data_IF_030864779326
#
_entry.id   IF_030864779326
#
_cell.length_a   1.000
_cell.length_b   1.000
_cell.length_c   1.000
_cell.angle_alpha   90.00
_cell.angle_beta   90.00
_cell.angle_gamma   90.00
#
_symmetry.space_group_name_H-M   'P 1'
#
loop_
_entity.id
_entity.type
_entity.pdbx_description
1 polymer ?
#
# COMPACT_ATOMS: atom_id res chain seq x y z
N UNK A 1 10.40 14.31 -6.27
CA UNK A 1 10.61 13.17 -6.79
C UNK A 1 9.92 12.66 -6.79
N UNK A 2 9.38 11.83 -5.57
CA UNK A 2 8.61 10.85 -4.32
C UNK A 2 9.60 10.42 -3.00
N UNK A 3 8.72 9.91 -2.11
CA UNK A 3 9.02 9.29 -0.86
C UNK A 3 8.56 8.19 -0.72
N UNK A 4 9.58 7.41 0.45
CA UNK A 4 8.27 6.61 0.82
C UNK A 4 7.96 6.68 2.03
N UNK A 5 7.25 5.96 3.32
CA UNK A 5 7.18 5.66 4.69
C UNK A 5 8.42 4.92 5.25
N UNK A 6 9.54 5.16 6.35
CA UNK A 6 10.52 4.56 6.82
C UNK A 6 10.38 3.00 6.89
N UNK A 7 9.01 2.75 7.37
CA UNK A 7 9.46 1.10 7.47
C UNK A 7 8.33 0.49 6.22
N UNK A 8 8.10 1.23 4.91
CA UNK A 8 7.54 1.21 3.84
C UNK A 8 8.40 0.40 2.52
N UNK A 9 8.73 -0.93 2.35
CA UNK A 9 9.61 -1.62 1.51
C UNK A 9 9.32 -1.58 -0.25
N UNK A 10 10.23 -1.16 -0.94
CA UNK A 10 10.12 -1.36 -2.58
C UNK A 10 10.76 -0.27 -3.03
N UNK A 11 9.80 0.13 -4.16
CA UNK A 11 10.62 0.91 -5.34
C UNK A 11 10.64 2.57 -4.85
N UNK A 12 11.69 2.64 -5.02
CA UNK A 12 12.37 4.74 -4.98
C UNK A 12 12.98 4.73 -6.37
N UNK A 13 12.62 6.27 -6.99
CA UNK A 13 13.25 7.03 -7.94
C UNK A 13 13.70 7.87 -7.45
N UNK A 14 15.36 8.14 -7.36
CA UNK A 14 16.26 9.14 -7.45
C UNK A 14 16.17 9.36 -8.72
N UNK A 15 16.49 10.81 -8.62
CA UNK A 15 17.04 11.71 -10.01
C UNK A 15 18.33 12.16 -9.61
N UNK A 16 19.66 11.82 -10.66
CA UNK A 16 20.83 11.93 -10.73
C UNK A 16 21.32 13.37 -11.97
N UNK A 17 20.32 13.83 -12.12
CA UNK A 17 20.69 15.16 -12.59
C UNK A 17 19.20 16.24 -12.50
N UNK A 18 19.86 17.53 -12.49
CA UNK A 18 18.70 18.41 -12.15
C UNK A 18 17.27 18.58 -13.47
N UNK A 19 17.98 18.20 -14.42
CA UNK A 19 16.80 17.83 -15.23
C UNK A 19 15.54 16.92 -15.07
N UNK A 20 16.54 15.93 -14.64
CA UNK A 20 15.82 14.94 -14.45
C UNK A 20 14.92 14.85 -13.21
N UNK A 21 15.43 15.62 -12.19
CA UNK A 21 14.58 15.67 -10.93
C UNK A 21 13.30 16.60 -11.34
N UNK A 22 14.02 18.14 -12.34
CA UNK A 22 12.74 18.85 -12.79
C UNK A 22 11.43 18.03 -13.75
N UNK A 23 11.74 17.38 -14.42
CA UNK A 23 10.94 16.45 -15.22
C UNK A 23 10.04 15.43 -14.15
N UNK A 24 10.69 14.14 -13.25
CA UNK A 24 10.29 13.43 -12.92
C UNK A 24 9.29 14.54 -11.82
N UNK A 25 9.41 15.28 -11.20
CA UNK A 25 9.05 16.31 -10.38
C UNK A 25 7.39 16.94 -10.72
N UNK A 26 7.47 16.90 -12.40
CA UNK A 26 6.22 17.40 -12.98
C UNK A 26 5.35 16.17 -12.99
N UNK A 27 6.07 15.50 -13.34
CA UNK A 27 4.83 14.42 -13.51
C UNK A 27 4.30 13.64 -11.92
N UNK A 28 5.08 13.64 -11.18
CA UNK A 28 4.66 13.47 -9.72
C UNK A 28 3.54 14.71 -9.40
N UNK A 29 4.13 15.45 -9.54
CA UNK A 29 3.01 16.67 -9.56
C UNK A 29 1.64 16.68 -10.09
N UNK A 30 1.29 16.69 -11.72
CA UNK A 30 0.40 16.42 -12.46
C UNK A 30 -0.60 14.94 -11.83
N UNK A 31 0.63 14.08 -11.14
CA UNK A 31 -0.21 12.67 -11.35
C UNK A 31 -0.11 12.22 -12.16
N UNK A 32 1.07 11.87 -13.34
CA UNK A 32 1.08 11.08 -14.41
C UNK A 32 2.13 9.86 -14.10
N UNK A 33 2.16 9.67 -12.68
CA UNK A 33 2.74 8.57 -12.24
C UNK A 33 2.08 7.47 -11.70
N UNK A 34 1.96 6.04 -11.87
CA UNK A 34 1.74 5.12 -11.46
C UNK A 34 2.19 4.55 -10.44
N UNK A 35 1.53 4.01 -9.42
CA UNK A 35 2.36 3.94 -8.01
C UNK A 35 1.38 2.78 -7.68
N UNK A 36 1.87 1.16 -7.83
CA UNK A 36 0.92 -0.24 -7.11
C UNK A 36 1.77 -0.50 -5.85
N UNK A 37 1.15 -0.91 -5.19
CA UNK A 37 1.50 -1.56 -3.59
C UNK A 37 1.08 -2.57 -3.57
N UNK A 38 1.37 -3.33 -2.66
CA UNK A 38 0.51 -4.53 -2.42
C UNK A 38 0.89 -4.52 -0.72
N UNK A 39 -0.09 -4.48 0.17
CA UNK A 39 -0.86 -4.41 1.06
C UNK A 39 -1.60 -5.76 2.28
N UNK A 40 -0.82 -6.59 3.36
CA UNK A 40 -1.45 -7.28 3.67
C UNK A 40 -2.23 -6.92 4.59
N UNK A 41 -3.49 -6.51 5.06
CA UNK A 41 -4.55 -6.10 5.63
C UNK A 41 -4.85 -6.86 6.52
N UNK A 42 -5.57 -6.40 8.17
CA UNK A 42 -6.66 -6.81 9.19
C UNK A 42 -7.93 -7.31 8.63
N UNK A 43 -8.54 -8.23 8.67
CA UNK A 43 -10.07 -8.46 8.06
C UNK A 43 -10.35 -8.98 6.87
N UNK A 44 -11.46 -9.96 6.37
CA UNK A 44 -11.97 -9.91 5.48
C UNK A 44 -12.63 -8.84 4.98
N UNK A 45 -11.50 -8.17 3.92
CA UNK A 45 -12.07 -7.31 3.17
C UNK A 45 -13.51 -7.86 2.07
N UNK A 46 -14.77 -6.68 2.05
CA UNK A 46 -15.47 -6.98 1.18
C UNK A 46 -15.66 -6.58 0.22
N UNK A 47 -16.11 -7.58 -0.84
CA UNK A 47 -16.46 -6.73 -2.42
C UNK A 47 -14.82 -7.00 -3.04
N UNK A 48 -14.72 -7.19 -4.34
CA UNK A 48 -13.43 -7.60 -5.31
C UNK A 48 -12.87 -6.78 -5.51
N UNK A 49 -13.24 -5.28 -5.37
CA UNK A 49 -12.19 -4.13 -5.85
C UNK A 49 -13.43 -2.93 -4.82
N UNK A 50 -12.54 -1.68 -4.46
CA UNK A 50 -12.72 -0.32 -4.79
C UNK A 50 -12.19 0.59 -4.93
N UNK A 51 -12.83 2.31 -3.83
CA UNK A 51 -11.97 3.24 -4.01
C UNK A 51 -12.01 4.16 -2.43
N UNK A 52 -10.96 4.50 -2.24
CA UNK A 52 -11.30 5.44 -0.91
C UNK A 52 -11.19 6.93 -1.48
N UNK A 53 -11.71 7.57 -1.21
CA UNK A 53 -11.58 9.10 -1.47
C UNK A 53 -12.30 9.62 -0.39
N UNK A 54 -11.16 10.06 0.41
CA UNK A 54 -10.58 11.15 1.06
C UNK A 54 -9.77 11.66 1.61
N UNK A 55 -10.15 12.79 1.91
CA UNK A 55 -9.05 13.83 2.39
C UNK A 55 -7.93 13.32 3.45
N UNK A 56 -6.53 13.48 3.23
CA UNK A 56 -5.60 13.03 4.50
C UNK A 56 -4.76 14.41 4.55
N UNK A 57 -5.00 14.76 5.74
CA UNK A 57 -4.33 15.85 6.44
C UNK A 57 -3.50 15.08 7.61
N UNK A 58 -2.75 16.54 8.51
CA UNK A 58 -1.88 16.37 9.76
C UNK A 58 -3.39 16.17 10.73
N UNK A 59 -2.97 15.22 11.59
CA UNK A 59 -4.37 15.06 12.94
C UNK A 59 -4.42 16.20 13.77
N UNK A 60 -5.22 16.78 13.75
CA UNK A 60 -5.87 17.33 14.83
C UNK A 60 -4.91 17.61 16.39
N UNK A 61 -4.70 16.39 16.45
CA UNK A 61 -4.30 16.71 17.96
C UNK A 61 -3.12 15.97 18.16
N UNK A 62 -3.05 14.42 17.60
CA UNK A 62 -1.81 13.90 17.30
C UNK A 62 -0.83 14.51 16.40
N UNK A 63 0.07 15.18 16.46
CA UNK A 63 1.16 15.34 14.99
C UNK A 63 1.56 14.70 14.55
N UNK A 64 1.93 13.57 15.24
CA UNK A 64 3.12 12.04 14.40
C UNK A 64 2.35 11.67 13.71
N UNK A 65 0.55 11.97 13.56
CA UNK A 65 -0.53 11.12 12.51
C UNK A 65 -0.95 12.18 11.45
N UNK A 66 -1.31 11.12 10.31
CA UNK A 66 -2.23 12.00 9.59
C UNK A 66 -3.65 11.43 9.91
N UNK A 67 -4.43 12.11 9.04
CA UNK A 67 -6.00 11.64 9.79
C UNK A 67 -7.07 12.04 8.87
N UNK A 68 -8.09 11.62 8.31
CA UNK A 68 -9.28 11.30 6.89
C UNK A 68 -9.81 13.19 7.65
N UNK A 69 -9.94 13.54 9.12
CA UNK A 69 -10.75 14.16 9.39
C UNK A 69 -10.01 15.71 10.06
N UNK A 70 -9.19 15.59 8.99
CA UNK A 70 -8.37 16.72 9.30
C UNK A 70 -8.86 18.13 8.62
N UNK A 71 -8.91 19.49 9.32
CA UNK A 71 -9.75 20.24 9.10
C UNK A 71 -8.67 21.32 7.47
N UNK A 72 -7.32 20.67 7.27
CA UNK A 72 -6.32 20.94 6.16
C UNK A 72 -6.36 19.67 5.70
N UNK A 73 -7.19 18.63 5.02
CA UNK A 73 -7.16 17.67 4.33
C UNK A 73 -6.65 17.92 3.20
N UNK A 74 -5.92 17.05 1.82
CA UNK A 74 -5.65 17.19 1.01
C UNK A 74 -6.44 15.90 0.01
N UNK A 75 -7.15 16.60 -1.12
CA UNK A 75 -8.02 15.64 -1.47
C UNK A 75 -6.76 13.98 -2.09
N UNK A 76 -7.14 12.87 -1.42
CA UNK A 76 -6.46 11.40 -1.51
C UNK A 76 -7.28 10.67 -2.34
N UNK A 77 -6.76 9.87 -3.27
CA UNK A 77 -8.02 8.48 -3.75
C UNK A 77 -6.64 7.20 -3.78
N UNK A 78 -7.16 6.26 -3.35
CA UNK A 78 -6.69 5.05 -3.02
C UNK A 78 -7.11 3.90 -3.47
N UNK A 79 -7.40 2.92 -4.65
CA UNK A 79 -8.08 2.40 -5.67
C UNK A 79 -7.37 0.77 -4.72
N UNK A 80 -8.29 0.11 -4.07
CA UNK A 80 -7.96 -1.58 -3.97
C UNK A 80 -8.33 -2.62 -5.04
N UNK A 81 -8.00 -3.37 -5.13
CA UNK A 81 -8.47 -4.79 -5.34
C UNK A 81 -8.16 -5.97 -4.38
N UNK A 82 -9.04 -6.50 -4.00
CA UNK A 82 -8.30 -8.11 -3.55
C UNK A 82 -7.45 -8.98 -4.00
N UNK A 83 -6.52 -9.26 -3.90
CA UNK A 83 -5.90 -10.73 -4.48
C UNK A 83 -5.91 -11.88 -3.71
N UNK A 84 -5.97 -11.94 -2.27
CA UNK A 84 -6.62 -12.93 -1.32
C UNK A 84 -6.75 -12.96 -0.46
N UNK A 85 -7.67 -13.54 0.16
CA UNK A 85 -8.20 -14.00 1.43
C UNK A 85 -7.88 -15.35 2.16
N UNK A 86 -7.97 -14.77 3.68
CA UNK A 86 -7.35 -15.45 4.56
C UNK A 86 -8.31 -15.61 5.83
N UNK A 87 -9.66 -14.81 5.86
CA UNK A 87 -10.93 -14.96 6.50
C UNK A 87 -10.40 -13.61 7.94
N UNK A 88 -9.52 -14.11 8.36
CA UNK A 88 -8.78 -13.18 9.68
C UNK A 88 -8.01 -11.85 8.87
N UNK A 89 -7.22 -12.17 7.58
CA UNK A 89 -6.60 -10.72 6.58
C UNK A 89 -7.00 -11.31 5.57
N UNK A 90 -6.64 -10.18 4.47
CA UNK A 90 -6.70 -9.98 2.89
C UNK A 90 -5.82 -9.31 2.87
N UNK A 91 -4.55 -9.83 1.42
CA UNK A 91 -3.84 -9.49 0.41
C UNK A 91 -4.37 -8.54 -0.49
N UNK A 92 -4.42 -7.45 -0.64
CA UNK A 92 -4.73 -6.21 -1.60
C UNK A 92 -3.70 -6.09 -2.29
N UNK A 93 -3.97 -5.72 -3.45
CA UNK A 93 -3.31 -4.88 -4.70
C UNK A 93 -3.82 -3.40 -4.26
N UNK A 94 -3.30 -2.40 -4.42
CA UNK A 94 -3.36 -1.38 -4.53
C UNK A 94 -3.22 -0.27 -5.37
N UNK A 95 -3.66 0.63 -5.58
CA UNK A 95 -3.37 1.22 -6.74
C UNK A 95 -3.28 3.32 -6.43
N UNK A 96 -2.18 4.33 -6.18
CA UNK A 96 -2.79 5.27 -5.45
C UNK A 96 -2.56 6.70 -6.44
N UNK A 97 -3.50 7.34 -6.66
CA UNK A 97 -3.58 8.11 -7.47
C UNK A 97 -3.20 9.73 -7.40
N UNK A 98 -2.64 9.84 -5.77
CA UNK A 98 -2.29 10.91 -4.98
C UNK A 98 -1.52 10.52 -4.12
N UNK A 99 -0.11 10.93 -3.47
CA UNK A 99 1.19 10.61 -3.10
C UNK A 99 0.88 10.94 -1.38
N UNK A 100 -0.17 11.70 -0.47
CA UNK A 100 -0.01 11.93 0.83
C UNK A 100 0.39 11.20 1.82
N UNK A 101 1.42 11.73 2.76
CA UNK A 101 2.06 11.07 3.23
C UNK A 101 0.80 10.28 4.36
N UNK A 102 1.67 8.64 4.55
CA UNK A 102 0.38 7.82 5.52
C UNK A 102 -0.96 7.40 4.67
N UNK A 103 -0.94 7.95 3.64
CA UNK A 103 -2.26 7.63 2.43
C UNK A 103 -2.98 6.25 2.73
N UNK A 104 -2.39 5.31 2.15
CA UNK A 104 -3.25 4.22 2.06
C UNK A 104 -2.92 3.43 3.65
N UNK A 105 -1.94 3.89 4.57
CA UNK A 105 -2.12 3.45 5.81
C UNK A 105 -3.45 3.84 6.75
N UNK A 106 -3.57 5.44 6.51
CA UNK A 106 -4.97 5.95 7.24
C UNK A 106 -6.23 5.50 6.33
N UNK A 107 -6.01 5.63 5.10
CA UNK A 107 -7.09 5.11 3.96
C UNK A 107 -8.03 4.33 4.57
N UNK A 108 -7.36 2.38 4.80
CA UNK A 108 -7.11 1.54 4.91
C UNK A 108 -7.66 1.32 6.81
N UNK A 109 -6.97 2.18 7.74
CA UNK A 109 -7.39 2.02 8.86
C UNK A 109 -8.74 2.72 8.89
N UNK A 110 -9.28 3.70 8.43
CA UNK A 110 -10.35 4.29 8.34
C UNK A 110 -11.60 3.71 8.13
N UNK A 111 -11.29 2.34 6.69
CA UNK A 111 -12.27 1.51 6.46
C UNK A 111 -12.33 0.39 7.19
N UNK A 112 -11.28 -0.17 8.22
CA UNK A 112 -11.69 -0.80 9.53
C UNK A 112 -10.51 -1.84 9.21
N UNK A 113 -10.07 -1.61 8.21
CA UNK A 113 -8.50 -2.86 7.45
C UNK A 113 -7.87 -2.51 8.01
N UNK A 114 -6.97 -2.24 8.98
CA UNK A 114 -5.37 -1.66 9.33
C UNK A 114 -4.32 -2.51 8.48
N UNK A 115 -3.34 -1.56 8.25
CA UNK A 115 -1.91 -2.77 8.05
C UNK A 115 -1.41 -3.50 9.00
N UNK A 116 -1.14 -4.49 8.40
CA UNK A 116 -0.72 -5.75 9.54
C UNK A 116 0.87 -4.87 9.71
N UNK A 117 1.24 -5.22 11.30
CA UNK A 117 2.23 -4.56 11.72
C UNK A 117 2.35 -2.83 11.66
N UNK A 118 1.05 -2.04 11.64
CA UNK A 118 1.59 -0.57 11.54
C UNK A 118 1.39 -0.55 12.83
N UNK A 119 2.25 0.01 13.82
CA UNK A 119 2.49 0.24 14.75
C UNK A 119 1.91 1.57 15.26
N UNK A 120 0.86 2.52 13.99
CA UNK A 120 0.19 3.80 14.18
C UNK A 120 -1.37 3.93 14.12
N UNK A 121 -1.72 3.08 12.92
CA UNK A 121 -2.95 3.29 12.74
C UNK A 121 -3.35 1.56 12.56
N UNK A 122 -2.80 0.55 13.32
CA UNK A 122 -2.94 -0.50 13.40
C UNK A 122 -3.82 -0.96 14.78
N UNK A 123 -4.40 -2.06 14.82
CA UNK A 123 -5.23 -2.50 16.27
C UNK A 123 -4.15 -3.84 16.85
N UNK A 124 -3.56 -3.57 17.79
CA UNK A 124 -3.15 -5.20 18.18
C UNK A 124 -3.63 -5.68 18.62
N UNK A 125 -5.07 -5.18 19.10
CA UNK A 125 -5.93 -6.42 19.75
C UNK A 125 -6.76 -7.55 18.60
N UNK A 126 -6.79 -7.21 17.44
CA UNK A 126 -6.42 -7.97 16.19
C UNK A 126 -5.44 -9.48 16.36
N UNK A 127 -4.73 -9.21 16.81
CA UNK A 127 -3.52 -10.64 17.08
C UNK A 127 -3.97 -11.39 17.85
N UNK A 128 -5.06 -10.71 19.13
CA UNK A 128 -5.87 -12.06 19.72
C UNK A 128 -6.77 -13.41 18.73
N UNK A 129 -7.10 -13.08 17.92
CA UNK A 129 -8.09 -13.12 17.02
C UNK A 129 -6.81 -14.61 16.01
N UNK A 130 -5.59 -14.34 15.79
CA UNK A 130 -4.77 -15.28 15.56
C UNK A 130 -4.79 -16.62 16.67
N UNK A 131 -5.12 -17.95 16.15
CA UNK A 131 -5.07 -19.03 16.49
C UNK A 131 -3.55 -19.97 16.83
N UNK A 132 -3.29 -19.22 15.61
CA UNK A 132 -1.86 -20.45 15.13
C UNK A 132 -0.82 -19.85 15.79
N UNK A 133 0.18 -20.65 16.60
CA UNK A 133 1.21 -19.97 16.83
C UNK A 133 2.01 -18.99 16.68
N UNK A 134 2.24 -19.74 15.52
CA UNK A 134 3.93 -19.71 14.73
C UNK A 134 3.75 -18.28 13.66
N UNK A 135 2.14 -18.49 13.16
CA UNK A 135 1.21 -17.05 12.57
C UNK A 135 1.05 -15.90 13.50
N UNK A 136 0.85 -16.44 14.67
CA UNK A 136 1.00 -15.19 15.61
C UNK A 136 2.25 -14.80 16.25
N UNK A 137 3.09 -15.90 16.26
CA UNK A 137 4.49 -15.44 16.41
C UNK A 137 5.72 -14.23 15.13
N UNK A 138 5.15 -14.56 13.74
CA UNK A 138 5.17 -14.12 12.37
C UNK A 138 4.70 -12.21 12.46
N UNK A 139 3.75 -12.30 13.10
CA UNK A 139 2.89 -10.76 12.78
C UNK A 139 4.05 -9.93 14.32
N UNK A 140 4.06 -10.68 15.32
CA UNK A 140 4.83 -10.06 16.42
C UNK A 140 6.21 -9.71 15.52
N UNK A 141 6.50 -10.78 14.97
CA UNK A 141 8.58 -10.52 14.60
C UNK A 141 8.22 -9.08 13.81
N UNK A 142 7.31 -8.77 12.57
CA UNK A 142 7.22 -8.13 11.50
C UNK A 142 7.38 -6.28 12.64
N UNK A 143 8.25 -5.98 12.55
CA UNK A 143 8.79 -4.47 13.12
C UNK A 143 8.30 -3.56 12.26
N UNK A 144 7.47 -3.91 11.03
CA UNK A 144 7.25 -3.08 10.17
C UNK A 144 5.73 -3.43 9.86
N UNK A 145 5.06 -1.81 8.88
CA UNK A 145 3.52 -2.04 7.87
C UNK A 145 3.93 -3.17 7.00
N UNK A 146 3.07 -4.30 6.90
CA UNK A 146 3.15 -5.38 5.94
C UNK A 146 2.56 -4.76 4.20
N UNK A 147 3.74 -3.11 4.05
CA UNK A 147 2.99 -2.82 2.29
C UNK A 147 4.08 -2.30 2.19
N UNK A 148 4.47 -2.89 0.78
CA UNK A 148 5.24 -2.45 -0.44
C UNK A 148 4.71 -2.24 -1.78
N UNK A 149 5.88 -1.06 -1.84
CA UNK A 149 5.59 -0.39 -3.61
C UNK A 149 6.37 -1.30 -4.24
N UNK A 150 5.25 -2.39 -5.08
CA UNK A 150 5.56 -3.21 -5.97
C UNK A 150 5.62 -2.96 -7.52
N UNK A 151 4.93 -1.82 -8.03
CA UNK A 151 5.47 -1.43 -9.47
C UNK A 151 5.31 0.31 -9.09
N UNK A 152 6.40 0.82 -10.01
CA UNK A 152 6.44 2.14 -10.31
C UNK A 152 6.37 2.17 -12.05
N UNK A 153 5.97 2.91 -12.56
CA UNK A 153 5.91 3.69 -14.03
C UNK A 153 5.71 5.05 -13.94
N UNK A 154 6.06 5.42 -15.16
CA UNK A 154 6.29 6.66 -15.81
C UNK A 154 6.90 7.24 -16.49
N UNK A 155 7.31 8.49 -17.41
CA UNK A 155 8.08 8.34 -18.70
C UNK A 155 9.58 8.87 -18.29
N UNK A 156 10.41 8.32 -18.64
CA UNK A 156 11.80 8.55 -18.57
C UNK A 156 12.05 9.65 -18.95
N UNK A 157 12.88 10.42 -18.25
CA UNK A 157 12.51 12.10 -18.18
C UNK A 157 13.67 12.80 -19.28
N UNK A 158 14.61 11.61 -19.95
CA UNK A 158 15.58 11.86 -20.73
C UNK A 158 15.41 11.28 -22.08
N UNK A 159 14.62 10.35 -22.15
CA UNK A 159 14.31 9.16 -23.36
C UNK A 159 12.70 9.65 -23.77
N UNK A 160 12.31 10.47 -22.84
CA UNK A 160 10.41 10.78 -23.22
C UNK A 160 9.36 8.43 -23.46
N UNK A 161 10.47 8.07 -23.10
CA UNK A 161 9.79 6.44 -22.98
C UNK A 161 8.84 6.36 -21.64
N UNK A 162 8.03 5.37 -21.89
CA UNK A 162 7.39 4.99 -20.75
C UNK A 162 8.48 3.55 -20.26
N UNK A 163 8.55 3.82 -19.40
CA UNK A 163 9.70 2.85 -18.09
C UNK A 163 8.60 2.20 -16.99
N UNK A 164 8.41 0.59 -17.21
CA UNK A 164 7.83 -0.32 -15.97
C UNK A 164 9.16 -0.71 -14.93
N UNK A 165 8.62 -0.23 -13.73
CA UNK A 165 9.49 -1.38 -12.64
C UNK A 165 8.46 -1.91 -11.90
N UNK A 166 9.05 -3.08 -11.32
CA UNK A 166 8.86 -3.87 -10.27
C UNK A 166 9.73 -4.29 -9.01
N UNK A 167 9.32 -4.02 -7.99
CA UNK A 167 10.29 -4.92 -7.09
C UNK A 167 9.18 -6.41 -6.55
N UNK A 168 9.99 -7.58 -6.62
CA UNK A 168 9.45 -8.43 -5.82
C UNK A 168 8.76 -8.12 -4.08
N UNK A 169 7.92 -9.17 -3.85
CA UNK A 169 7.74 -9.14 -2.78
C UNK A 169 8.55 -9.29 -1.04
N UNK A 170 9.06 -8.77 -0.36
CA UNK A 170 10.06 -8.88 0.11
C UNK A 170 9.72 -10.42 1.30
N UNK A 171 11.22 -10.94 1.28
CA UNK A 171 10.47 -12.22 2.10
C UNK A 171 9.92 -12.52 3.19
N UNK A 172 10.32 -11.58 3.95
CA UNK A 172 9.24 -11.61 5.13
C UNK A 172 7.75 -11.60 5.16
N UNK A 173 7.13 -10.62 4.23
CA UNK A 173 5.97 -10.47 3.45
C UNK A 173 5.49 -11.85 2.52
N UNK A 174 6.07 -12.41 1.72
CA UNK A 174 6.23 -14.11 1.50
C UNK A 174 5.95 -14.90 2.55
N UNK A 175 6.78 -14.86 3.77
CA UNK A 175 6.45 -15.87 4.63
C UNK A 175 4.72 -15.53 5.70
N UNK A 176 5.16 -14.25 5.73
CA UNK A 176 3.74 -13.92 6.62
C UNK A 176 2.86 -15.01 5.58
N UNK A 177 2.56 -14.02 4.51
CA UNK A 177 1.76 -14.40 3.04
C UNK A 177 1.30 -15.97 3.47
N UNK A 178 2.33 -16.82 3.52
CA UNK A 178 2.83 -18.05 3.46
C UNK A 178 1.55 -18.88 4.55
N UNK A 179 2.10 -18.62 5.79
CA UNK A 179 1.26 -18.68 6.89
C UNK A 179 0.26 -18.17 6.63
N UNK A 180 -0.33 -17.07 6.22
CA UNK A 180 -1.83 -16.51 6.07
C UNK A 180 -2.74 -18.12 5.71
N UNK A 181 -1.74 -17.98 3.93
CA UNK A 181 -2.51 -19.54 3.13
C UNK A 181 -2.63 -20.54 4.05
N UNK A 182 -2.07 -20.89 4.67
CA UNK A 182 -1.52 -22.25 5.10
C UNK A 182 -2.89 -22.47 6.81
N UNK A 183 -3.35 -21.16 6.92
CA UNK A 183 -3.88 -21.17 8.16
C UNK A 183 -5.20 -20.90 7.64
N UNK A 184 -5.53 -20.88 6.74
CA UNK A 184 -6.53 -20.80 5.81
C UNK A 184 -7.07 -21.37 4.60
N UNK A 185 -6.84 -22.72 4.69
CA UNK A 185 -7.24 -23.47 3.26
C UNK A 185 -8.39 -23.28 2.98
N UNK A 186 -9.59 -23.47 3.27
CA UNK A 186 -10.57 -23.07 2.89
C UNK A 186 -11.29 -21.16 2.42
N UNK A 187 -10.66 -20.77 2.60
CA UNK A 187 -10.11 -19.11 1.53
C UNK A 187 -9.67 -18.61 0.38
N UNK A 188 -9.16 -20.30 0.04
CA UNK A 188 -8.49 -20.26 -1.68
C UNK A 188 -8.86 -19.84 -3.26
N UNK A 189 -9.80 -18.69 -2.34
CA UNK A 189 -10.26 -17.97 -4.14
C UNK A 189 -9.07 -17.07 -4.34
N UNK A 190 -8.58 -17.83 -5.77
CA UNK A 190 -7.89 -16.94 -6.70
C UNK A 190 -8.63 -16.04 -7.25
N UNK A 191 -8.89 -14.56 -6.72
CA UNK A 191 -8.61 -13.45 -7.91
C UNK A 191 -7.64 -13.29 -8.89
N UNK A 192 -7.91 -13.99 -10.17
CA UNK A 192 -6.77 -13.71 -10.76
C UNK A 192 -6.39 -12.66 -11.28
N UNK A 193 -4.61 -12.26 -11.35
CA UNK A 193 -4.18 -11.01 -11.52
C UNK A 193 -4.73 -10.24 -12.93
N UNK A 194 -6.19 -9.67 -12.31
CA UNK A 194 -6.55 -8.90 -13.35
C UNK A 194 -5.72 -7.53 -12.74
N UNK A 195 -4.42 -6.50 -13.76
CA UNK A 195 -4.19 -6.14 -13.60
C UNK A 195 -4.76 -4.53 -13.63
N UNK A 196 -4.83 -3.51 -12.93
CA UNK A 196 -5.41 -2.16 -13.56
C UNK A 196 -4.95 -1.62 -14.72
N UNK A 197 -5.53 -1.70 -15.50
CA UNK A 197 -5.17 -0.97 -16.91
C UNK A 197 -4.46 0.47 -16.47
N UNK A 198 -2.82 0.22 -16.69
CA UNK A 198 -2.02 1.48 -16.62
C UNK A 198 -2.10 2.25 -18.17
N UNK A 199 -3.04 3.43 -18.21
CA UNK A 199 -3.05 4.05 -18.78
C UNK A 199 -2.11 5.62 -19.19
N UNK A 200 -0.80 5.31 -18.94
CA UNK A 200 -0.21 5.93 -19.54
C UNK A 200 0.50 5.87 -20.76
N UNK A 201 -0.27 6.87 -21.43
CA UNK A 201 -0.07 7.23 -22.99
C UNK A 201 1.32 7.31 -23.50
N UNK A 202 2.49 6.83 -24.02
CA UNK A 202 3.31 7.46 -24.75
C UNK A 202 3.03 8.56 -25.37
#
# INVERSE_FOLDING_TARGET
VHRLDKETSGLIVVAKSDEAHRKLSSQFEKHDVHKKYIALVWGDVKGQSGEIVLPVGRHPVDRKKMSTKSRHGKDALTLWKVRERYGTATLLDIEIKTGRTHQIRVHLSERGYPVIGDTVYGNASKLQTIKDPALKAEIKSLQRQALHAAQLSFIHPQSGERVVFSAPLPEDLENLRALFRAAAPGYAGESGLQTWQDKLKG
#
